data_IF_319922545502
#
_entry.id   IF_319922545502
#
_cell.length_a   1.000
_cell.length_b   1.000
_cell.length_c   1.000
_cell.angle_alpha   90.00
_cell.angle_beta   90.00
_cell.angle_gamma   90.00
#
_symmetry.space_group_name_H-M   'P 1'
#
loop_
_entity.id
_entity.type
_entity.pdbx_description
1 polymer ?
#
# COMPACT_ATOMS: atom_id res chain seq x y z
N UNK A 1 2.54 -2.44 -95.45
CA UNK A 1 1.67 -3.07 -93.95
C UNK A 1 2.54 -2.89 -93.04
N UNK A 2 1.43 -1.82 -91.89
CA UNK A 2 2.51 -1.62 -91.15
C UNK A 2 1.91 -2.76 -89.84
N UNK A 3 2.85 -3.17 -89.03
CA UNK A 3 2.34 -4.48 -87.93
C UNK A 3 2.21 -3.19 -86.72
N UNK A 4 0.90 -3.46 -86.22
CA UNK A 4 0.98 -2.81 -84.73
C UNK A 4 1.09 -3.56 -83.90
N UNK A 5 2.13 -3.34 -83.07
CA UNK A 5 2.50 -4.10 -81.83
C UNK A 5 1.28 -3.68 -80.69
N UNK A 6 0.64 -4.79 -80.07
CA UNK A 6 -0.40 -4.32 -79.28
C UNK A 6 0.70 -4.20 -77.75
N UNK A 7 0.66 -3.84 -76.75
CA UNK A 7 1.59 -3.76 -75.93
C UNK A 7 0.23 -4.34 -74.73
N UNK A 8 0.22 -5.68 -74.36
CA UNK A 8 -0.04 -5.84 -73.20
C UNK A 8 -0.01 -6.04 -72.23
N UNK A 9 -0.71 -4.66 -71.04
CA UNK A 9 -0.45 -4.08 -70.17
C UNK A 9 -0.75 -4.72 -68.58
N UNK A 10 -1.83 -5.77 -68.91
CA UNK A 10 -2.28 -6.86 -67.87
C UNK A 10 -1.63 -7.24 -66.85
N UNK A 11 -0.06 -7.64 -67.42
CA UNK A 11 0.55 -8.12 -66.34
C UNK A 11 1.33 -6.66 -65.59
N UNK A 12 1.45 -5.80 -65.98
CA UNK A 12 1.49 -4.64 -64.63
C UNK A 12 0.79 -4.11 -64.04
N UNK A 13 -0.58 -4.47 -64.45
CA UNK A 13 -1.45 -3.96 -63.61
C UNK A 13 -1.90 -4.96 -62.18
N UNK A 14 -1.78 -6.43 -62.82
CA UNK A 14 -1.53 -7.61 -61.74
C UNK A 14 -0.76 -7.00 -60.89
N UNK A 15 0.60 -6.90 -61.04
CA UNK A 15 1.55 -6.64 -60.24
C UNK A 15 1.44 -4.80 -59.34
N UNK A 16 0.90 -4.21 -60.00
CA UNK A 16 0.36 -2.90 -59.55
C UNK A 16 -0.62 -3.48 -58.10
N UNK A 17 -1.36 -3.99 -58.97
CA UNK A 17 -2.67 -4.15 -57.39
C UNK A 17 -2.44 -5.18 -56.41
N UNK A 18 -1.02 -6.17 -56.65
CA UNK A 18 -1.00 -7.08 -55.44
C UNK A 18 0.16 -5.73 -54.98
N UNK A 19 1.19 -5.42 -55.16
CA UNK A 19 1.68 -4.47 -54.30
C UNK A 19 0.81 -3.22 -53.62
N UNK A 20 -0.21 -2.88 -54.04
CA UNK A 20 -1.30 -2.05 -52.91
C UNK A 20 -2.00 -2.51 -51.87
N UNK A 21 -2.34 -3.86 -52.63
CA UNK A 21 -3.19 -4.43 -51.28
C UNK A 21 -1.74 -5.12 -50.33
N UNK A 22 -0.52 -5.71 -50.69
CA UNK A 22 0.32 -6.02 -49.58
C UNK A 22 0.53 -4.75 -48.70
N UNK A 23 0.74 -3.74 -49.67
CA UNK A 23 1.25 -2.01 -48.58
C UNK A 23 0.08 -1.97 -47.79
N UNK A 24 -1.39 -1.73 -48.44
CA UNK A 24 -2.63 -1.91 -47.51
C UNK A 24 -2.39 -2.93 -46.21
N UNK A 25 -1.92 -3.80 -46.63
CA UNK A 25 -2.42 -4.93 -44.97
C UNK A 25 -0.73 -4.69 -44.27
N UNK A 26 0.35 -4.50 -44.83
CA UNK A 26 1.32 -4.17 -43.92
C UNK A 26 0.90 -2.52 -43.07
N UNK A 27 0.54 -2.04 -43.80
CA UNK A 27 0.09 -0.57 -43.06
C UNK A 27 -0.70 -0.70 -41.85
N UNK A 28 -1.99 -1.82 -42.36
CA UNK A 28 -2.78 -2.24 -41.33
C UNK A 28 -2.00 -3.11 -39.84
N UNK A 29 -1.61 -3.69 -40.19
CA UNK A 29 -0.60 -4.33 -38.89
C UNK A 29 0.47 -3.55 -38.36
N UNK A 30 0.66 -2.47 -39.29
CA UNK A 30 1.91 -1.99 -38.76
C UNK A 30 1.37 -0.63 -37.48
N UNK A 31 -0.15 -0.29 -37.88
CA UNK A 31 -1.14 0.72 -36.84
C UNK A 31 -1.27 -0.35 -35.92
N UNK A 32 -2.04 -1.64 -36.04
CA UNK A 32 -2.32 -2.16 -34.59
C UNK A 32 -1.46 -2.30 -34.00
N UNK A 33 0.14 -2.71 -34.24
CA UNK A 33 1.00 -3.25 -33.30
C UNK A 33 1.81 -1.77 -32.45
N UNK A 34 1.67 -0.34 -33.33
CA UNK A 34 2.28 0.20 -32.88
C UNK A 34 1.24 0.57 -31.82
N UNK A 35 -0.02 0.96 -31.92
CA UNK A 35 -0.89 1.27 -30.63
C UNK A 35 -1.45 0.32 -30.03
N UNK A 36 -2.00 -0.60 -30.60
CA UNK A 36 -2.56 -1.96 -29.71
C UNK A 36 -1.30 -2.64 -28.63
N UNK A 37 -0.07 -2.79 -29.03
CA UNK A 37 0.78 -3.25 -28.26
C UNK A 37 0.79 -2.60 -27.01
N UNK A 38 1.11 -1.53 -26.87
CA UNK A 38 0.86 -0.23 -25.43
C UNK A 38 -0.21 -0.86 -24.65
N UNK A 39 -1.82 -0.44 -25.46
CA UNK A 39 -2.49 -0.31 -24.73
C UNK A 39 -2.32 -1.53 -24.19
N UNK A 40 -2.47 -2.53 -24.86
CA UNK A 40 -2.22 -3.86 -24.32
C UNK A 40 -1.20 -4.20 -22.60
N UNK A 41 -0.43 -4.45 -23.10
CA UNK A 41 0.78 -3.57 -22.02
C UNK A 41 0.21 -2.52 -20.69
N UNK A 42 -0.34 -1.44 -21.03
CA UNK A 42 -0.78 -0.79 -19.92
C UNK A 42 -2.09 -1.53 -18.82
N UNK A 43 -2.80 -2.08 -19.84
CA UNK A 43 -3.69 -2.79 -19.26
C UNK A 43 -3.84 -3.84 -18.20
N UNK A 44 -2.25 -4.60 -18.69
CA UNK A 44 -1.60 -5.73 -17.73
C UNK A 44 -1.27 -5.35 -16.82
N UNK A 45 -0.56 -4.43 -17.08
CA UNK A 45 0.38 -3.48 -15.40
C UNK A 45 -0.75 -2.55 -14.79
N UNK A 46 -1.78 -2.29 -15.18
CA UNK A 46 -2.88 -1.88 -13.99
C UNK A 46 -3.80 -3.03 -13.40
N UNK A 47 -3.88 -4.16 -14.31
CA UNK A 47 -4.80 -5.35 -13.70
C UNK A 47 -3.53 -6.17 -12.42
N UNK A 48 -2.28 -5.95 -12.96
CA UNK A 48 -1.84 -6.88 -11.82
C UNK A 48 -1.05 -6.05 -11.07
N UNK A 49 -1.47 -4.47 -10.53
CA UNK A 49 -1.21 -3.95 -9.44
C UNK A 49 -2.96 -4.12 -9.16
N UNK A 50 -3.59 -3.53 -9.62
CA UNK A 50 -4.88 -4.10 -8.80
C UNK A 50 -4.98 -5.53 -8.24
N UNK A 51 -4.60 -6.41 -8.84
CA UNK A 51 -4.47 -7.71 -8.11
C UNK A 51 -3.19 -7.62 -6.79
N UNK A 52 -2.04 -7.02 -7.01
CA UNK A 52 -1.33 -7.05 -5.64
C UNK A 52 -2.05 -5.84 -4.39
N UNK A 53 -2.84 -4.94 -4.35
CA UNK A 53 -3.81 -3.88 -4.20
C UNK A 53 -4.48 -4.85 -3.28
N UNK A 54 -5.13 -6.32 -3.53
CA UNK A 54 -6.40 -7.17 -3.38
C UNK A 54 -5.71 -7.94 -2.22
N UNK A 55 -4.45 -8.36 -2.93
CA UNK A 55 -3.50 -9.62 -2.07
C UNK A 55 -2.69 -8.66 -0.93
N UNK A 56 -2.71 -7.41 -0.91
CA UNK A 56 -2.40 -6.85 0.58
C UNK A 56 -3.04 -6.19 1.27
N UNK A 57 -4.33 -6.23 0.84
CA UNK A 57 -5.53 -5.87 1.71
C UNK A 57 -6.11 -7.67 2.02
N UNK A 58 -5.21 -8.70 1.60
CA UNK A 58 -5.49 -9.93 1.99
C UNK A 58 -4.74 -10.57 3.39
N UNK A 59 -3.38 -9.92 3.60
CA UNK A 59 -2.62 -9.87 4.19
C UNK A 59 -3.09 -9.40 5.52
N UNK A 60 -3.48 -7.78 5.05
CA UNK A 60 -4.08 -6.96 6.18
C UNK A 60 -4.88 -7.19 7.31
N UNK A 61 -5.64 -8.20 6.76
CA UNK A 61 -6.67 -9.54 7.05
C UNK A 61 -6.43 -10.22 8.23
N UNK A 62 -4.87 -11.08 7.71
CA UNK A 62 -4.32 -12.29 8.16
C UNK A 62 -3.71 -11.53 9.64
N UNK A 63 -2.84 -10.67 9.05
CA UNK A 63 -2.36 -9.32 10.57
C UNK A 63 -3.93 -9.41 11.33
N UNK A 64 -4.43 -8.86 10.99
CA UNK A 64 -6.27 -8.19 11.79
C UNK A 64 -6.73 -9.60 12.84
N UNK A 65 -6.28 -10.85 11.66
CA UNK A 65 -6.65 -12.63 12.56
C UNK A 65 -5.96 -12.84 13.44
N UNK A 66 -4.29 -12.74 13.15
CA UNK A 66 -3.50 -12.85 14.31
C UNK A 66 -3.67 -12.14 15.39
N UNK A 67 -3.31 -10.38 15.71
CA UNK A 67 -3.80 -10.12 16.28
C UNK A 67 -5.31 -9.94 17.35
N UNK A 68 -6.36 -10.39 16.84
CA UNK A 68 -7.67 -10.25 17.14
C UNK A 68 -7.61 -11.69 18.09
N UNK A 69 -7.50 -12.60 16.89
CA UNK A 69 -8.54 -13.88 17.23
C UNK A 69 -7.05 -15.01 18.07
N UNK A 70 -6.16 -14.25 18.86
CA UNK A 70 -4.94 -14.78 19.29
C UNK A 70 -4.66 -16.41 18.52
N UNK A 71 -4.48 -16.59 16.99
CA UNK A 71 -4.16 -17.01 16.40
C UNK A 71 -2.43 -16.91 16.19
N UNK A 72 -1.82 -17.90 16.48
CA UNK A 72 -0.33 -18.12 16.84
C UNK A 72 0.00 -17.90 15.40
N UNK A 73 -0.17 -18.77 14.54
CA UNK A 73 0.03 -18.77 13.45
C UNK A 73 -0.63 -18.57 11.86
N UNK A 74 -0.41 -17.87 11.13
CA UNK A 74 -1.01 -17.30 10.06
C UNK A 74 0.12 -18.01 8.57
N UNK A 75 -0.21 -18.70 7.50
CA UNK A 75 0.26 -18.73 6.44
C UNK A 75 -0.63 -18.32 4.88
N UNK A 76 -0.16 -17.73 4.42
CA UNK A 76 -1.14 -16.53 3.00
C UNK A 76 -0.29 -17.03 2.08
N UNK A 77 -0.25 -17.77 0.67
CA UNK A 77 0.28 -18.08 -0.67
C UNK A 77 0.06 -16.95 -1.66
N UNK A 78 0.85 -16.49 -2.06
CA UNK A 78 0.33 -14.64 -2.86
C UNK A 78 1.07 -15.15 -3.93
N UNK A 79 0.37 -14.92 -5.11
CA UNK A 79 1.07 -14.58 -6.38
C UNK A 79 1.16 -13.27 -6.56
N UNK A 80 3.05 -12.76 -6.73
CA UNK A 80 3.24 -11.78 -6.87
C UNK A 80 3.72 -11.38 -8.54
N UNK A 81 3.23 -10.86 -8.70
CA UNK A 81 3.30 -10.44 -10.64
C UNK A 81 3.45 -9.15 -11.04
N UNK A 82 4.29 -8.78 -11.72
CA UNK A 82 4.68 -7.49 -12.25
C UNK A 82 5.57 -6.47 -10.99
N UNK A 83 6.38 -7.33 -10.28
CA UNK A 83 6.76 -6.89 -9.41
C UNK A 83 7.71 -7.68 -8.21
N UNK A 84 8.09 -6.64 -7.19
CA UNK A 84 8.81 -7.37 -5.79
C UNK A 84 7.94 -6.89 -4.16
N UNK A 85 7.99 -8.12 -3.73
CA UNK A 85 7.70 -7.81 -2.18
C UNK A 85 8.75 -7.74 -1.21
N UNK A 86 8.85 -6.32 -0.78
CA UNK A 86 9.83 -6.34 0.25
C UNK A 86 9.27 -6.48 2.18
N UNK A 87 9.90 -6.89 2.85
CA UNK A 87 9.89 -6.77 4.25
C UNK A 87 10.89 -5.84 4.77
N UNK A 88 10.39 -4.54 5.26
CA UNK A 88 11.01 -3.76 6.56
C UNK A 88 10.77 -3.97 7.95
N UNK A 89 11.53 -4.67 8.81
CA UNK A 89 11.12 -4.90 9.85
C UNK A 89 11.62 -3.71 10.72
N UNK A 90 10.49 -3.80 11.89
CA UNK A 90 10.24 -2.42 13.10
C UNK A 90 11.70 -1.74 13.50
N UNK A 91 12.72 -3.08 13.83
CA UNK A 91 14.19 -2.35 14.28
C UNK A 91 15.01 -1.46 13.00
N UNK A 92 15.04 -1.73 12.07
CA UNK A 92 15.41 -1.24 10.97
C UNK A 92 14.98 0.26 10.61
N UNK A 93 13.57 -0.07 10.57
CA UNK A 93 12.69 1.27 10.22
C UNK A 93 13.11 2.55 11.48
N UNK A 94 13.37 1.77 12.88
CA UNK A 94 14.37 2.67 14.01
C UNK A 94 15.35 3.38 13.45
N UNK A 95 16.46 2.31 12.93
CA UNK A 95 17.96 2.49 12.80
C UNK A 95 17.69 3.45 11.21
N UNK A 96 17.25 3.21 10.31
CA UNK A 96 17.42 3.93 9.50
C UNK A 96 16.20 5.36 9.54
N UNK A 97 15.51 5.56 10.27
CA UNK A 97 14.91 6.91 10.30
C UNK A 97 13.38 6.80 9.54
N UNK A 98 13.13 5.37 8.94
CA UNK A 98 11.49 5.15 8.37
C UNK A 98 10.48 5.90 9.11
N UNK A 99 9.54 5.33 8.08
CA UNK A 99 8.09 5.60 8.55
C UNK A 99 7.90 4.89 10.22
N UNK A 100 7.65 6.31 10.89
CA UNK A 100 6.94 6.35 12.44
C UNK A 100 6.00 7.63 12.59
N UNK A 101 5.16 6.97 14.00
CA UNK A 101 4.47 7.55 14.67
C UNK A 101 4.91 7.85 16.01
N UNK A 102 4.93 9.17 16.40
CA UNK A 102 4.57 10.20 17.86
C UNK A 102 3.15 10.29 18.96
N UNK A 103 2.95 9.32 19.01
CA UNK A 103 2.12 9.08 20.30
C UNK A 103 2.18 10.54 21.57
N UNK A 104 1.83 11.45 21.89
CA UNK A 104 1.77 12.41 22.69
C UNK A 104 0.23 12.22 23.62
N UNK A 105 0.47 11.78 24.76
CA UNK A 105 -0.84 11.43 25.78
C UNK A 105 -0.60 11.95 27.01
N UNK A 106 -1.73 11.57 28.40
CA UNK A 106 -1.52 11.71 29.62
C UNK A 106 -1.28 10.45 30.10
N UNK A 107 -0.29 10.18 31.09
CA UNK A 107 0.11 9.01 32.08
C UNK A 107 -1.09 9.02 32.59
N UNK A 108 -1.10 10.33 33.60
CA UNK A 108 -2.26 10.16 34.46
C UNK A 108 -2.54 12.06 34.12
N UNK A 109 -3.73 12.54 34.93
CA UNK A 109 -4.10 14.28 34.85
C UNK A 109 -2.81 15.29 34.76
N UNK A 110 -1.66 14.61 35.24
CA UNK A 110 -1.02 15.99 35.29
C UNK A 110 0.44 15.28 34.50
N UNK A 111 0.80 14.27 34.11
CA UNK A 111 1.69 14.21 33.75
C UNK A 111 1.70 13.71 31.92
N UNK A 112 2.41 13.94 31.33
CA UNK A 112 2.60 14.00 29.54
C UNK A 112 3.69 13.05 29.80
N UNK A 113 3.55 12.06 29.13
CA UNK A 113 4.58 11.35 27.99
C UNK A 113 4.33 11.17 26.20
N UNK A 114 5.23 11.04 25.56
CA UNK A 114 5.53 10.84 24.55
C UNK A 114 5.91 9.25 23.80
N UNK A 115 5.52 8.57 23.27
CA UNK A 115 5.84 7.00 22.68
C UNK A 115 6.28 7.32 21.17
N UNK A 116 7.33 6.78 20.63
CA UNK A 116 7.38 6.53 19.32
C UNK A 116 7.15 5.30 18.67
N UNK A 117 7.24 5.32 17.83
CA UNK A 117 6.18 3.73 17.01
C UNK A 117 6.69 3.42 16.15
N UNK A 118 7.65 2.54 15.82
CA UNK A 118 7.65 2.33 14.65
C UNK A 118 7.21 0.64 13.79
N UNK A 119 6.85 1.16 12.70
CA UNK A 119 5.46 -0.17 12.84
C UNK A 119 6.41 -1.20 11.71
N UNK A 120 7.03 -0.45 11.23
CA UNK A 120 8.24 -1.31 9.93
C UNK A 120 6.78 -1.66 8.71
N UNK A 121 6.94 -1.89 7.92
CA UNK A 121 6.34 -2.59 6.34
C UNK A 121 6.51 -3.49 5.84
N UNK A 122 5.65 -4.09 4.87
CA UNK A 122 5.90 -5.09 3.93
C UNK A 122 5.25 -4.17 2.68
N UNK A 123 6.04 -4.07 1.46
CA UNK A 123 6.07 -3.32 0.51
C UNK A 123 5.83 -4.00 -0.70
N UNK A 124 5.06 -3.63 -1.54
CA UNK A 124 5.09 -4.65 -2.92
C UNK A 124 5.46 -3.22 -4.08
N UNK A 125 6.28 -3.36 -4.87
CA UNK A 125 6.85 -2.75 -5.98
C UNK A 125 6.72 -3.18 -7.22
N UNK A 126 6.06 -1.78 -8.03
CA UNK A 126 5.85 -2.59 -9.67
C UNK A 126 7.22 -2.42 -10.20
N UNK A 127 7.45 -3.59 -11.04
CA UNK A 127 8.81 -3.58 -12.20
C UNK A 127 8.74 -2.81 -13.48
N UNK A 128 7.15 -3.15 -13.67
CA UNK A 128 7.05 -2.41 -15.24
C UNK A 128 5.33 -1.02 -15.12
N UNK A 129 5.55 -1.21 -13.84
CA UNK A 129 4.39 0.51 -13.68
C UNK A 129 4.83 1.23 -12.72
N UNK A 130 4.23 1.88 -11.99
CA UNK A 130 4.64 2.81 -10.97
C UNK A 130 3.70 2.52 -9.62
N UNK A 131 2.89 1.75 -9.51
CA UNK A 131 2.54 1.71 -8.41
C UNK A 131 3.65 1.10 -7.04
N UNK A 132 3.51 1.65 -5.56
CA UNK A 132 3.48 1.05 -4.88
C UNK A 132 2.73 0.82 -3.69
N UNK A 133 2.73 0.05 -3.06
CA UNK A 133 1.17 -0.47 -2.11
C UNK A 133 1.85 -1.44 -0.51
N UNK A 134 1.38 -0.74 0.14
CA UNK A 134 2.42 -1.46 1.55
C UNK A 134 1.13 -1.38 2.34
N UNK A 135 1.78 -2.49 3.50
CA UNK A 135 1.16 -2.86 4.37
C UNK A 135 1.88 -2.13 5.61
N UNK A 136 1.47 -0.88 6.38
CA UNK A 136 2.24 -0.19 7.51
C UNK A 136 1.32 -0.37 8.61
N UNK A 137 1.40 -0.52 9.98
CA UNK A 137 0.34 -0.33 11.69
C UNK A 137 -1.00 -0.99 10.74
N UNK A 138 -1.33 -2.06 10.38
CA UNK A 138 -2.25 -2.53 9.86
C UNK A 138 -3.15 -1.79 8.82
N UNK A 139 -2.43 -1.03 8.47
CA UNK A 139 -3.41 -0.37 7.18
C UNK A 139 -2.44 -1.07 5.49
N UNK A 140 -3.49 -0.52 4.42
CA UNK A 140 -3.30 -0.59 3.16
C UNK A 140 -3.17 0.70 2.87
N UNK A 141 -1.43 1.34 2.32
CA UNK A 141 -1.53 2.38 1.72
C UNK A 141 -0.83 2.43 0.18
N UNK A 142 -1.36 3.04 -0.47
CA UNK A 142 -0.88 2.68 -1.85
C UNK A 142 0.02 4.54 -2.56
N UNK A 143 1.02 4.14 -3.17
CA UNK A 143 1.10 5.58 -3.87
C UNK A 143 1.85 5.12 -4.90
N UNK A 144 2.21 6.04 -6.15
CA UNK A 144 3.46 6.15 -7.11
C UNK A 144 4.80 6.33 -6.89
N UNK A 145 5.57 5.49 -7.34
CA UNK A 145 7.14 5.80 -7.28
C UNK A 145 7.61 7.56 -7.46
N UNK A 146 7.32 8.16 -8.70
CA UNK A 146 7.66 9.36 -9.06
C UNK A 146 6.46 10.30 -8.50
N UNK A 147 5.70 10.26 -8.16
CA UNK A 147 4.25 11.35 -7.83
C UNK A 147 4.60 11.52 -6.71
N UNK A 148 4.25 12.66 -6.31
CA UNK A 148 3.93 12.95 -4.92
C UNK A 148 2.48 12.78 -4.54
N UNK A 149 1.97 12.04 -3.68
CA UNK A 149 0.72 11.78 -2.88
C UNK A 149 0.14 10.05 -2.18
N UNK A 150 -0.59 9.85 -2.11
CA UNK A 150 -0.86 8.35 -1.55
C UNK A 150 -2.27 8.69 -0.74
N UNK A 151 -3.32 7.43 -1.03
CA UNK A 151 -4.21 7.04 -0.54
C UNK A 151 -4.30 5.26 0.57
N UNK A 152 -5.09 6.11 1.32
CA UNK A 152 -5.29 4.58 2.36
C UNK A 152 -6.29 3.31 1.48
N UNK A 153 -5.85 2.48 0.92
CA UNK A 153 -7.20 1.43 -0.05
C UNK A 153 -7.96 0.61 1.12
N UNK A 154 -7.07 0.41 2.50
CA UNK A 154 -8.26 -0.42 3.37
C UNK A 154 -7.31 0.40 4.70
N UNK A 155 -8.27 0.33 6.18
CA UNK A 155 -7.81 1.47 6.74
C UNK A 155 -7.69 0.29 7.84
N UNK A 156 -6.60 1.15 8.95
CA UNK A 156 -6.65 0.23 10.31
C UNK A 156 -7.35 0.28 10.93
N UNK A 157 -7.50 -0.31 12.47
CA UNK A 157 -8.50 -0.13 13.15
C UNK A 157 -8.64 0.34 14.17
N UNK A 158 -8.20 1.54 14.18
CA UNK A 158 -8.51 2.84 15.03
C UNK A 158 -9.55 3.47 15.43
N UNK A 159 -10.40 3.33 16.35
CA UNK A 159 -12.02 3.67 16.43
C UNK A 159 -11.59 4.74 17.98
N UNK A 160 -12.98 5.38 17.86
CA UNK A 160 -13.28 6.22 18.75
C UNK A 160 -14.62 5.95 19.49
N UNK A 161 -14.81 5.32 20.36
CA UNK A 161 -16.31 5.04 20.89
C UNK A 161 -16.66 6.50 21.42
N UNK A 162 -17.38 7.22 20.82
CA UNK A 162 -18.20 8.26 21.12
C UNK A 162 -19.04 8.29 22.70
N UNK A 163 -19.87 6.62 23.14
CA UNK A 163 -20.48 6.84 24.10
C UNK A 163 -19.73 6.54 25.27
N UNK A 164 -18.70 6.02 25.73
CA UNK A 164 -17.68 5.99 26.13
C UNK A 164 -16.43 7.15 26.11
N UNK A 165 -16.37 7.91 25.21
CA UNK A 165 -15.19 8.95 25.44
C UNK A 165 -13.70 7.95 25.13
N UNK A 166 -13.89 6.87 24.83
CA UNK A 166 -12.60 6.22 24.65
C UNK A 166 -12.34 5.80 23.25
N UNK A 167 -10.89 6.18 23.20
CA UNK A 167 -9.53 6.37 21.77
C UNK A 167 -9.15 4.73 22.06
N UNK A 168 -9.38 4.05 20.93
CA UNK A 168 -8.65 2.75 21.20
C UNK A 168 -7.86 3.00 19.45
N UNK A 169 -6.46 2.91 19.78
CA UNK A 169 -5.43 2.56 19.34
C UNK A 169 -4.39 1.02 18.80
N UNK A 170 -4.29 0.84 17.64
CA UNK A 170 -3.92 -0.15 17.53
C UNK A 170 -2.34 -0.10 16.78
N UNK A 171 -1.43 -0.48 17.30
CA UNK A 171 -0.40 -0.34 16.95
C UNK A 171 0.69 -1.62 16.84
N UNK A 172 0.85 -1.91 15.19
CA UNK A 172 1.35 -3.21 14.98
C UNK A 172 3.09 -3.13 14.58
N UNK A 173 3.92 -3.91 14.82
CA UNK A 173 4.73 -3.71 14.31
C UNK A 173 5.18 -5.08 13.48
N UNK A 174 5.84 -5.02 12.50
CA UNK A 174 6.22 -6.45 11.75
C UNK A 174 7.60 -6.18 11.95
N UNK A 175 8.26 -7.32 12.58
CA UNK A 175 9.27 -8.21 12.89
C UNK A 175 9.64 -9.43 11.50
N UNK A 176 11.31 -8.90 11.37
CA UNK A 176 11.51 -10.20 10.50
C UNK A 176 13.05 -10.55 10.77
N UNK A 177 13.61 -11.54 11.06
CA UNK A 177 14.91 -11.99 11.51
C UNK A 177 15.89 -11.92 10.40
N UNK A 178 15.51 -11.35 9.02
CA UNK A 178 16.50 -11.16 8.13
C UNK A 178 15.41 -10.39 6.81
N UNK A 179 16.21 -9.28 6.40
CA UNK A 179 15.68 -9.27 5.04
C UNK A 179 14.86 -9.90 3.99
N UNK A 180 13.98 -9.51 3.76
CA UNK A 180 13.12 -10.81 2.70
C UNK A 180 12.48 -9.90 1.64
N UNK A 181 13.35 -10.64 0.26
CA UNK A 181 12.19 -10.11 -0.49
C UNK A 181 11.48 -11.06 -1.45
N UNK A 182 10.48 -11.23 -2.25
CA UNK A 182 9.23 -11.98 -2.79
C UNK A 182 8.86 -12.28 -3.98
N UNK A 183 9.15 -12.37 -5.26
CA UNK A 183 8.89 -12.50 -6.71
C UNK A 183 8.06 -13.35 -7.06
N UNK A 184 7.32 -13.96 -8.13
CA UNK A 184 6.60 -14.33 -8.26
C UNK A 184 5.63 -15.09 -7.15
N UNK A 185 5.50 -16.55 -7.45
CA UNK A 185 4.31 -17.24 -6.54
C UNK A 185 5.19 -17.67 -5.03
N UNK A 186 4.63 -17.10 -3.96
CA UNK A 186 5.44 -17.77 -2.79
C UNK A 186 4.68 -17.65 -1.53
N UNK A 187 5.24 -17.94 0.15
CA UNK A 187 4.06 -18.21 0.56
C UNK A 187 4.61 -17.24 2.03
N UNK A 188 3.93 -16.19 2.45
CA UNK A 188 3.90 -14.95 3.56
C UNK A 188 3.62 -16.14 5.02
N UNK A 189 4.55 -16.10 5.44
CA UNK A 189 4.40 -17.47 7.04
C UNK A 189 4.31 -15.75 8.24
N UNK A 190 3.54 -16.09 8.96
CA UNK A 190 3.50 -14.91 10.03
C UNK A 190 2.51 -15.38 11.16
N UNK A 191 3.56 -14.60 12.39
CA UNK A 191 3.38 -15.34 13.37
C UNK A 191 3.01 -14.63 14.60
N UNK A 192 2.55 -14.51 15.50
CA UNK A 192 2.24 -13.50 16.72
C UNK A 192 2.44 -14.43 17.66
N UNK A 193 3.55 -14.54 18.48
CA UNK A 193 4.71 -15.39 19.50
C UNK A 193 4.67 -14.69 20.59
N UNK A 194 4.31 -12.93 20.54
CA UNK A 194 4.80 -11.91 21.91
C UNK A 194 3.18 -11.65 22.05
N UNK A 195 2.78 -11.80 23.07
CA UNK A 195 1.44 -11.74 24.15
C UNK A 195 1.40 -9.64 23.88
N UNK A 196 0.07 -9.33 23.14
CA UNK A 196 0.00 -7.99 23.12
C UNK A 196 0.13 -6.75 24.49
N UNK A 197 0.93 -6.05 24.19
CA UNK A 197 1.05 -4.94 25.47
C UNK A 197 -0.34 -3.75 25.45
N UNK A 198 -0.68 -3.83 26.26
CA UNK A 198 -1.91 -2.93 26.66
C UNK A 198 -1.83 -2.09 27.52
N UNK A 199 -2.10 -0.66 26.95
CA UNK A 199 -2.03 0.57 27.90
C UNK A 199 -3.01 0.96 27.98
N UNK A 200 -3.55 1.21 29.25
CA UNK A 200 -5.04 1.63 29.45
C UNK A 200 -5.05 2.81 30.17
N UNK A 201 -5.32 4.40 29.41
CA UNK A 201 -5.59 5.50 30.79
C UNK A 201 -6.51 5.93 30.94
N UNK A 202 -7.68 6.16 31.83
CA UNK A 202 -8.64 6.30 32.24
C UNK A 202 -8.33 8.15 32.99
N UNK A 203 -9.24 9.26 32.28
CA UNK A 203 -8.84 10.56 32.81
C UNK A 203 -10.09 10.83 33.71
N UNK A 204 -10.00 11.76 34.64
CA UNK A 204 -11.27 12.44 35.45
C UNK A 204 -11.42 13.97 34.53
N UNK A 205 -10.65 14.45 33.49
CA UNK A 205 -11.16 15.28 33.06
C UNK A 205 -10.35 15.29 31.43
N UNK A 206 -11.39 15.43 29.87
CA UNK A 206 -10.77 15.14 28.64
C UNK A 206 -9.67 15.66 28.62
N UNK A 207 -8.51 14.86 28.06
CA UNK A 207 -7.11 15.11 27.43
C UNK A 207 -6.70 14.84 26.21
N UNK A 208 -5.90 15.78 25.49
CA UNK A 208 -5.73 15.42 23.85
C UNK A 208 -4.71 14.31 24.28
N UNK A 209 -4.91 13.97 23.03
CA UNK A 209 -3.98 12.55 22.28
C UNK A 209 -3.65 13.36 21.35
N UNK A 210 -2.39 13.55 21.32
CA UNK A 210 -1.60 14.12 19.82
C UNK A 210 -1.07 12.74 19.25
N UNK A 211 -1.36 12.54 17.77
CA UNK A 211 -0.62 11.87 16.95
C UNK A 211 0.20 12.32 15.93
N UNK A 212 1.52 12.55 15.98
CA UNK A 212 2.15 13.06 15.22
C UNK A 212 2.75 11.86 14.03
N UNK A 213 2.75 12.08 12.46
CA UNK A 213 3.44 11.09 11.91
C UNK A 213 4.23 11.66 10.82
N UNK A 214 5.03 11.01 10.65
CA UNK A 214 6.44 11.24 9.88
C UNK A 214 6.83 10.01 8.69
N UNK A 215 6.62 10.73 7.78
CA UNK A 215 7.01 9.73 6.70
C UNK A 215 8.10 9.09 6.38
N UNK A 216 8.96 7.27 6.00
CA UNK A 216 9.89 7.36 4.99
C UNK A 216 10.69 8.32 3.98
N UNK A 217 11.43 8.86 4.48
CA UNK A 217 11.76 9.44 3.07
C UNK A 217 12.08 8.80 1.47
N UNK A 218 11.60 8.04 1.85
CA UNK A 218 11.59 7.24 0.17
C UNK A 218 10.31 7.02 -0.05
N UNK A 219 9.38 6.76 1.33
CA UNK A 219 7.92 6.54 1.60
C UNK A 219 7.23 7.27 2.12
N UNK A 220 6.53 8.32 1.25
CA UNK A 220 6.17 9.57 1.61
C UNK A 220 4.27 8.77 2.10
N UNK A 221 3.46 8.24 2.64
CA UNK A 221 2.22 7.69 3.06
C UNK A 221 1.57 9.22 3.41
N UNK A 222 2.25 10.38 4.09
CA UNK A 222 1.43 11.34 4.85
C UNK A 222 -0.20 11.99 3.94
N UNK A 223 -0.14 11.47 3.03
CA UNK A 223 -1.64 11.77 2.66
C UNK A 223 -2.64 11.01 2.67
N UNK A 224 -2.35 9.65 2.80
CA UNK A 224 -3.13 8.80 3.18
C UNK A 224 -3.76 9.12 4.60
N UNK A 225 -2.43 9.14 5.50
CA UNK A 225 -2.72 9.03 6.87
C UNK A 225 -3.22 10.31 7.07
N UNK A 226 -2.92 12.30 6.60
CA UNK A 226 -3.76 13.10 6.82
C UNK A 226 -5.39 12.66 6.54
N UNK A 227 -5.57 11.85 5.43
CA UNK A 227 -7.07 11.45 5.06
C UNK A 227 -7.78 10.80 5.95
N UNK A 228 -7.31 9.85 6.52
CA UNK A 228 -7.78 9.18 7.54
C UNK A 228 -7.80 9.56 8.90
N UNK A 229 -6.69 10.46 9.59
CA UNK A 229 -7.09 11.01 10.50
C UNK A 229 -8.42 12.12 10.34
N UNK A 230 -8.05 12.67 9.33
CA UNK A 230 -9.20 14.10 9.28
C UNK A 230 -10.34 14.09 8.79
N UNK A 231 -10.61 12.53 8.28
CA UNK A 231 -11.83 12.07 7.69
C UNK A 231 -12.54 11.62 8.97
N UNK A 232 -13.85 10.70 8.11
CA UNK A 232 -14.72 10.84 9.62
C UNK A 232 -14.38 8.88 9.46
N UNK A 233 -13.29 8.50 9.68
CA UNK A 233 -12.65 6.94 9.86
C UNK A 233 -12.79 6.56 11.53
N UNK A 234 -12.42 7.32 12.34
CA UNK A 234 -12.03 7.36 13.37
C UNK A 234 -13.10 7.37 14.55
N UNK A 235 -13.76 8.99 14.18
CA UNK A 235 -14.62 9.95 14.55
C UNK A 235 -15.29 10.67 13.59
N UNK A 236 -16.74 10.66 13.61
CA UNK A 236 -17.69 11.39 12.17
C UNK A 236 -17.08 13.32 12.51
N UNK A 237 -16.69 13.66 13.25
CA UNK A 237 -15.95 14.96 13.10
C UNK A 237 -14.39 14.69 12.58
N UNK A 238 -13.64 13.82 12.47
CA UNK A 238 -12.47 13.54 12.23
C UNK A 238 -11.22 14.18 13.55
N UNK A 239 -9.87 14.42 13.67
CA UNK A 239 -9.25 14.56 14.33
C UNK A 239 -8.76 16.15 13.94
N UNK A 240 -8.80 17.25 14.94
CA UNK A 240 -8.34 18.82 14.54
C UNK A 240 -6.55 18.25 14.19
N UNK A 241 -6.61 18.85 12.94
CA UNK A 241 -5.18 19.23 12.59
C UNK A 241 -4.37 20.17 13.35
N UNK A 242 -3.00 19.79 13.81
CA UNK A 242 -2.30 20.66 14.58
C UNK A 242 -1.01 20.50 14.19
N UNK A 243 -0.64 21.58 12.91
CA UNK A 243 0.38 21.86 12.06
C UNK A 243 1.76 21.75 12.51
N UNK A 244 2.87 20.96 12.23
CA UNK A 244 2.70 20.21 11.42
C UNK A 244 2.52 18.42 11.36
N UNK A 245 1.80 18.14 10.73
CA UNK A 245 1.49 16.68 10.74
C UNK A 245 1.04 16.14 11.97
N UNK A 246 0.34 17.19 12.80
CA UNK A 246 -0.10 16.56 13.78
C UNK A 246 -1.27 16.54 14.27
N UNK A 247 -2.24 15.72 14.75
CA UNK A 247 -3.62 15.03 15.11
C UNK A 247 -4.15 15.12 16.09
N UNK A 248 -5.09 16.15 16.88
CA UNK A 248 -5.60 16.27 18.12
C UNK A 248 -6.62 15.44 18.30
N UNK A 249 -7.06 14.89 19.22
CA UNK A 249 -8.49 14.30 19.63
C UNK A 249 -8.28 14.47 21.33
N UNK A 250 -9.41 14.84 22.18
CA UNK A 250 -10.10 15.01 23.26
C UNK A 250 -10.79 14.18 23.58
N UNK A 251 -10.08 13.31 24.72
CA UNK A 251 -10.44 11.84 25.24
C UNK A 251 -10.90 11.84 26.51
N UNK A 252 -11.65 10.57 26.93
CA UNK A 252 -11.86 10.51 28.33
C UNK A 252 -11.09 9.55 28.76
N UNK A 253 -10.75 8.28 27.90
CA UNK A 253 -9.66 7.59 28.01
C UNK A 253 -9.33 7.09 26.90
N UNK A 254 -7.78 6.83 26.85
CA UNK A 254 -6.92 6.41 25.80
C UNK A 254 -6.53 4.85 25.83
N UNK A 255 -6.75 3.36 25.05
CA UNK A 255 -6.44 2.87 25.22
C UNK A 255 -5.51 2.12 24.10
N UNK A 256 -4.13 2.10 24.51
CA UNK A 256 -2.99 1.70 23.13
C UNK A 256 -2.86 0.16 22.93
N UNK A 257 -2.85 -0.79 22.46
CA UNK A 257 -2.53 -2.15 22.17
C UNK A 257 -1.32 -2.28 21.09
N UNK A 258 -0.18 -2.45 21.56
CA UNK A 258 0.87 -2.82 20.84
C UNK A 258 0.99 -4.50 20.44
N UNK A 259 1.22 -5.11 18.90
CA UNK A 259 1.10 -6.14 18.64
C UNK A 259 2.11 -6.31 17.67
N UNK A 260 3.15 -7.30 17.83
CA UNK A 260 4.44 -7.62 17.60
C UNK A 260 3.98 -8.94 16.54
N UNK A 261 4.22 -8.55 14.80
CA UNK A 261 3.87 -9.71 14.34
C UNK A 261 5.39 -10.06 13.51
N UNK A 262 5.88 -11.39 13.30
CA UNK A 262 7.05 -11.89 13.20
C UNK A 262 6.73 -12.72 11.59
N UNK A 263 7.46 -11.74 10.60
CA UNK A 263 7.34 -12.88 9.60
C UNK A 263 8.57 -13.79 9.18
N UNK A 264 7.87 -14.65 9.11
CA UNK A 264 9.44 -16.12 9.44
C UNK A 264 9.71 -16.63 8.13
N UNK A 265 9.23 -16.01 7.49
CA UNK A 265 9.12 -16.73 5.62
C UNK A 265 8.57 -15.76 4.69
N UNK A 266 9.13 -15.84 3.79
CA UNK A 266 8.29 -15.73 2.22
C UNK A 266 8.91 -16.32 0.79
#
# INVERSE_FOLDING_TARGET
MKIKIIEDESGVSEAIGFILVFTIVILGISIVTLYGYPALADARISSDEKIMEQNMIVLQNDIKILTRSNVPYRDTTIGVSGGSIFVTNSSQANAEGGEHFNITYYVDDTFTNITTYYPGSMEFVSDEGTAVISVANGAVVKRQQDLGGSVMVSDPRWFYDETEGTLVIFMTSLNSTQPMALGGIGTIQMAMLTPPVIHDYSYSIQRPVIIEYFPDPDDDYSRAWETYFTGPYIVASGFTPVPPNAYRLDVDRLVIKEYTVDILGI
#
